data_IF_312697069563
#
_entry.id   IF_312697069563
#
_cell.length_a   1.000
_cell.length_b   1.000
_cell.length_c   1.000
_cell.angle_alpha   90.00
_cell.angle_beta   90.00
_cell.angle_gamma   90.00
#
_symmetry.space_group_name_H-M   'P 1'
#
loop_
_entity.id
_entity.type
_entity.pdbx_description
1 polymer ?
#
# COMPACT_ATOMS: atom_id res chain seq x y z
N UNK A 1 -14.75 -16.72 -25.81
CA UNK A 1 -15.88 -15.84 -25.85
C UNK A 1 -17.56 -16.04 -26.08
N UNK A 2 -18.03 -16.30 -24.85
CA UNK A 2 -19.64 -16.79 -25.54
C UNK A 2 -20.07 -15.31 -25.82
N UNK A 3 -21.35 -15.32 -26.90
CA UNK A 3 -21.89 -14.12 -27.70
C UNK A 3 -22.72 -13.57 -26.63
N UNK A 4 -22.58 -12.45 -26.07
CA UNK A 4 -23.38 -11.60 -25.12
C UNK A 4 -25.20 -12.00 -25.99
N UNK A 5 -25.82 -12.55 -24.70
CA UNK A 5 -27.46 -12.54 -25.39
C UNK A 5 -27.91 -11.32 -25.51
N UNK A 6 -28.65 -11.64 -26.44
CA UNK A 6 -29.60 -10.24 -27.27
C UNK A 6 -29.91 -9.66 -26.98
N UNK A 7 -30.69 -10.07 -25.68
CA UNK A 7 -31.66 -9.34 -24.31
C UNK A 7 -30.92 -8.67 -22.97
N UNK A 8 -29.30 -8.54 -23.52
CA UNK A 8 -28.64 -7.68 -22.43
C UNK A 8 -28.71 -5.82 -22.97
N UNK A 9 -29.88 -6.15 -23.30
CA UNK A 9 -30.51 -4.18 -24.05
C UNK A 9 -29.42 -3.02 -23.24
N UNK A 10 -28.90 -3.24 -21.82
CA UNK A 10 -28.21 -2.81 -21.37
C UNK A 10 -26.83 -2.45 -21.31
N UNK A 11 -26.55 -3.44 -22.11
CA UNK A 11 -24.83 -3.77 -22.30
C UNK A 11 -24.65 -3.37 -24.17
N UNK A 12 -26.15 -3.36 -24.71
CA UNK A 12 -25.80 -2.73 -25.97
C UNK A 12 -26.35 -1.16 -25.66
N UNK A 13 -26.44 -0.29 -24.64
CA UNK A 13 -26.84 1.36 -25.05
C UNK A 13 -25.88 1.70 -25.73
N UNK A 14 -26.15 3.13 -26.69
CA UNK A 14 -25.41 4.43 -26.68
C UNK A 14 -24.64 4.46 -25.88
N UNK A 15 -23.64 5.05 -26.21
CA UNK A 15 -22.90 5.70 -25.19
C UNK A 15 -23.32 6.94 -24.67
N UNK A 16 -24.32 7.79 -24.59
CA UNK A 16 -24.78 8.60 -24.34
C UNK A 16 -25.68 8.23 -23.30
N UNK A 17 -26.72 7.37 -23.77
CA UNK A 17 -27.33 6.78 -22.91
C UNK A 17 -26.83 6.36 -21.42
N UNK A 18 -25.92 5.21 -22.05
CA UNK A 18 -25.04 4.65 -20.77
C UNK A 18 -24.42 5.46 -19.82
N UNK A 19 -24.06 6.81 -20.55
CA UNK A 19 -23.46 7.56 -19.01
C UNK A 19 -24.27 8.58 -18.81
N UNK A 20 -25.59 8.60 -19.18
CA UNK A 20 -26.83 8.72 -18.20
C UNK A 20 -27.37 8.23 -17.13
N UNK A 21 -27.33 6.90 -17.62
CA UNK A 21 -28.10 5.83 -16.88
C UNK A 21 -26.61 5.68 -15.72
N UNK A 22 -25.55 5.94 -15.60
CA UNK A 22 -24.60 5.94 -14.78
C UNK A 22 -24.38 7.34 -13.94
N UNK A 23 -24.79 8.60 -14.30
CA UNK A 23 -25.04 9.53 -14.11
C UNK A 23 -26.04 9.46 -12.69
N UNK A 24 -27.27 9.07 -13.30
CA UNK A 24 -28.21 8.85 -12.32
C UNK A 24 -28.25 8.04 -11.24
N UNK A 25 -27.29 7.00 -11.48
CA UNK A 25 -26.95 5.59 -10.29
C UNK A 25 -25.86 6.15 -9.53
N UNK A 26 -24.71 6.37 -10.21
CA UNK A 26 -23.27 6.66 -9.42
C UNK A 26 -23.75 8.13 -8.29
N UNK A 27 -24.12 9.06 -9.58
CA UNK A 27 -24.25 10.91 -9.10
C UNK A 27 -25.37 11.45 -8.24
N UNK A 28 -26.18 11.02 -9.07
CA UNK A 28 -27.85 11.57 -8.41
C UNK A 28 -28.46 10.48 -7.44
N UNK A 29 -27.56 9.27 -7.32
CA UNK A 29 -28.21 8.69 -6.40
C UNK A 29 -29.68 8.13 -6.18
N UNK A 30 -30.10 7.69 -7.59
CA UNK A 30 -31.60 7.81 -7.76
C UNK A 30 -32.08 5.92 -7.23
N UNK A 31 -32.69 5.89 -6.91
CA UNK A 31 -33.55 4.37 -7.12
C UNK A 31 -33.44 3.51 -8.17
N UNK A 32 -32.93 2.54 -8.18
CA UNK A 32 -33.14 1.55 -9.35
C UNK A 32 -34.70 1.61 -9.97
N UNK A 33 -35.73 1.74 -9.49
CA UNK A 33 -36.75 2.01 -9.41
C UNK A 33 -37.35 2.87 -10.56
N UNK A 34 -36.51 3.83 -10.05
CA UNK A 34 -36.69 5.38 -10.88
C UNK A 34 -35.72 5.52 -11.79
N UNK A 35 -34.84 5.06 -11.96
CA UNK A 35 -33.53 4.68 -13.30
C UNK A 35 -34.21 3.88 -14.24
N UNK A 36 -35.11 2.59 -14.05
CA UNK A 36 -35.83 1.59 -14.90
C UNK A 36 -37.08 2.81 -15.29
N UNK A 37 -37.67 3.57 -14.63
CA UNK A 37 -38.86 3.96 -15.09
C UNK A 37 -38.12 5.73 -15.92
N UNK A 38 -37.19 5.83 -15.71
CA UNK A 38 -36.71 7.02 -16.58
C UNK A 38 -36.58 6.59 -17.61
N UNK A 39 -35.50 5.44 -17.79
CA UNK A 39 -34.92 4.35 -18.86
C UNK A 39 -36.09 4.34 -20.01
N UNK A 40 -37.34 3.68 -19.83
CA UNK A 40 -38.48 3.46 -20.57
C UNK A 40 -38.94 4.87 -20.91
N UNK A 41 -39.22 5.82 -20.11
CA UNK A 41 -39.31 7.37 -20.50
C UNK A 41 -38.83 7.92 -21.40
N UNK A 42 -37.43 8.64 -20.94
CA UNK A 42 -37.04 8.80 -22.05
C UNK A 42 -36.43 8.19 -23.18
N UNK A 43 -35.80 6.73 -22.90
CA UNK A 43 -35.15 6.10 -24.05
C UNK A 43 -35.68 5.03 -24.69
N UNK A 44 -37.19 4.48 -24.28
CA UNK A 44 -37.86 3.48 -24.73
C UNK A 44 -37.42 1.71 -24.21
N UNK A 45 -36.15 1.71 -23.28
CA UNK A 45 -35.86 0.89 -23.14
C UNK A 45 -36.40 0.08 -21.73
N UNK A 46 -36.91 -1.06 -22.23
CA UNK A 46 -37.80 -1.78 -20.54
C UNK A 46 -36.52 -2.43 -19.98
N UNK A 47 -36.00 -2.52 -19.46
CA UNK A 47 -35.27 -3.63 -18.55
C UNK A 47 -35.68 -3.89 -16.99
N UNK A 48 -35.44 -4.68 -16.16
CA UNK A 48 -35.51 -5.51 -15.01
C UNK A 48 -34.65 -4.85 -13.76
N UNK A 49 -34.71 -4.18 -12.85
CA UNK A 49 -34.38 -3.96 -11.30
C UNK A 49 -32.74 -4.88 -11.70
N UNK A 50 -33.12 -6.25 -11.72
CA UNK A 50 -31.69 -7.09 -11.76
C UNK A 50 -31.06 -6.81 -12.40
N UNK A 51 -31.00 -6.45 -13.73
CA UNK A 51 -30.18 -6.15 -14.55
C UNK A 51 -29.85 -4.72 -14.51
N UNK A 52 -30.45 -3.44 -13.61
CA UNK A 52 -29.51 -2.43 -13.42
C UNK A 52 -28.33 -2.79 -12.42
N UNK A 53 -29.25 -3.59 -11.34
CA UNK A 53 -28.21 -3.63 -10.10
C UNK A 53 -26.48 -4.39 -10.97
N UNK A 54 -26.63 -5.30 -11.81
CA UNK A 54 -25.73 -5.91 -12.55
C UNK A 54 -24.68 -4.82 -13.25
N UNK A 55 -25.55 -4.28 -14.21
CA UNK A 55 -25.03 -2.85 -14.93
C UNK A 55 -24.51 -1.71 -13.88
N UNK A 56 -25.07 -1.73 -12.84
CA UNK A 56 -24.00 -0.67 -11.87
C UNK A 56 -23.21 -1.30 -11.17
N UNK A 57 -22.86 -2.45 -10.84
CA UNK A 57 -21.74 -3.37 -10.54
C UNK A 57 -20.54 -3.28 -11.48
N UNK A 58 -21.30 -3.49 -12.84
CA UNK A 58 -19.58 -3.35 -13.68
C UNK A 58 -19.16 -2.49 -13.99
N UNK A 59 -20.37 -1.08 -14.18
CA UNK A 59 -20.11 -0.17 -14.57
C UNK A 59 -18.84 1.34 -13.06
N UNK A 60 -19.56 0.24 -12.01
CA UNK A 60 -18.52 0.91 -10.66
C UNK A 60 -17.40 0.36 -10.55
N UNK A 61 -17.43 -1.34 -11.08
CA UNK A 61 -16.12 -1.89 -11.00
C UNK A 61 -15.30 -1.07 -12.30
N UNK A 62 -15.40 -0.90 -13.21
CA UNK A 62 -15.33 0.12 -14.48
C UNK A 62 -14.36 0.90 -13.90
N UNK A 63 -15.45 2.24 -13.31
CA UNK A 63 -14.99 3.06 -12.85
C UNK A 63 -13.96 3.17 -11.62
N UNK A 64 -13.85 2.11 -10.77
CA UNK A 64 -12.99 2.24 -9.67
C UNK A 64 -11.83 1.30 -10.34
N UNK A 65 -11.62 0.48 -11.44
CA UNK A 65 -10.44 0.16 -11.99
C UNK A 65 -10.00 1.50 -12.52
N UNK A 66 -10.43 2.45 -13.20
CA UNK A 66 -9.84 3.60 -14.11
C UNK A 66 -9.74 4.23 -13.17
N UNK A 67 -10.12 4.66 -11.95
CA UNK A 67 -9.19 5.52 -10.86
C UNK A 67 -8.45 4.71 -10.43
N UNK A 68 -8.07 3.88 -10.36
CA UNK A 68 -7.04 2.91 -9.41
C UNK A 68 -6.43 3.21 -10.31
N UNK A 69 -6.31 2.48 -11.75
CA UNK A 69 -5.46 2.94 -13.12
C UNK A 69 -4.59 4.30 -12.74
N UNK A 70 -5.37 5.22 -13.17
CA UNK A 70 -4.97 6.81 -12.46
C UNK A 70 -4.36 7.18 -11.79
N UNK A 71 -4.56 6.57 -10.62
CA UNK A 71 -4.29 6.44 -9.05
C UNK A 71 -2.93 5.94 -9.00
N UNK A 72 -2.54 4.84 -9.58
CA UNK A 72 -1.55 3.94 -10.00
C UNK A 72 -0.02 4.83 -10.68
N UNK A 73 -0.68 5.77 -12.02
CA UNK A 73 -0.18 6.11 -12.85
C UNK A 73 0.56 7.51 -11.64
N UNK A 74 -0.59 8.21 -11.40
CA UNK A 74 -0.03 9.38 -10.43
C UNK A 74 1.18 8.85 -9.56
N UNK A 75 0.81 8.00 -8.76
CA UNK A 75 2.06 7.48 -7.67
C UNK A 75 3.46 6.93 -8.29
N UNK A 76 3.70 6.49 -9.85
CA UNK A 76 4.53 5.77 -10.98
C UNK A 76 5.10 7.15 -11.39
N UNK A 77 4.45 8.39 -11.40
CA UNK A 77 4.91 9.57 -11.86
C UNK A 77 5.67 10.10 -10.90
N UNK A 78 5.08 10.29 -9.16
CA UNK A 78 5.38 10.92 -8.31
C UNK A 78 7.01 10.37 -7.60
N UNK A 79 6.59 8.95 -8.31
CA UNK A 79 8.18 8.16 -7.58
C UNK A 79 9.02 8.30 -8.08
N UNK A 80 8.90 8.87 -9.89
CA UNK A 80 10.25 9.46 -10.14
C UNK A 80 10.83 10.52 -9.23
N UNK A 81 10.55 11.16 -8.80
CA UNK A 81 10.68 12.38 -8.05
C UNK A 81 11.38 11.75 -6.53
N UNK A 82 10.88 10.79 -6.31
CA UNK A 82 11.60 10.27 -4.54
C UNK A 82 12.38 9.50 -5.38
N UNK A 83 13.25 9.05 -6.19
CA UNK A 83 14.60 7.76 -6.31
C UNK A 83 13.70 6.30 -6.74
N UNK A 84 12.56 6.51 -7.27
CA UNK A 84 11.74 5.35 -7.41
C UNK A 84 11.37 4.58 -6.06
N UNK A 85 11.23 4.92 -4.93
CA UNK A 85 10.41 4.79 -4.15
C UNK A 85 8.71 5.26 -3.51
N UNK A 86 8.21 3.94 -4.60
CA UNK A 86 6.60 3.93 -4.47
C UNK A 86 6.04 4.12 -3.02
N UNK A 87 6.40 3.40 -1.87
CA UNK A 87 6.15 3.24 -0.86
C UNK A 87 5.87 5.11 -0.30
N UNK A 88 7.05 5.73 -0.50
CA UNK A 88 7.02 7.28 -0.32
C UNK A 88 6.30 8.61 -0.77
N UNK A 89 6.70 7.67 -2.49
CA UNK A 89 5.33 8.62 -3.35
C UNK A 89 4.28 8.21 -2.62
N UNK A 90 3.15 7.00 -2.99
CA UNK A 90 1.88 6.86 -2.14
C UNK A 90 1.45 7.50 -1.04
N UNK A 91 2.43 7.64 -0.11
CA UNK A 91 2.14 8.31 0.64
C UNK A 91 2.07 9.55 0.92
N UNK A 92 2.95 10.46 -0.28
CA UNK A 92 2.86 11.81 -0.72
C UNK A 92 1.49 11.93 -1.27
N UNK A 93 1.16 10.80 -2.11
CA UNK A 93 -0.30 11.24 -2.38
C UNK A 93 -1.63 11.21 -1.91
N UNK A 94 -1.36 10.38 -0.60
CA UNK A 94 -2.48 9.74 0.09
C UNK A 94 -2.15 11.12 1.07
N UNK A 95 -1.06 11.71 1.91
CA UNK A 95 -1.30 12.98 2.09
C UNK A 95 -2.03 14.63 1.67
N UNK A 96 -1.09 14.34 0.00
CA UNK A 96 -1.93 15.27 -0.48
C UNK A 96 -3.89 15.31 -0.59
N UNK A 97 -3.90 14.20 -1.07
CA UNK A 97 -5.63 13.66 -1.11
C UNK A 97 -6.68 14.21 0.39
N UNK A 98 -5.75 13.94 1.63
CA UNK A 98 -6.38 13.99 2.74
C UNK A 98 -6.42 15.19 2.75
N UNK A 99 -5.29 16.18 2.50
CA UNK A 99 -5.18 17.73 2.78
C UNK A 99 -6.18 18.13 2.41
N UNK A 100 -6.30 18.01 0.76
CA UNK A 100 -7.82 18.12 -0.10
C UNK A 100 -9.03 18.07 0.36
N UNK A 101 -9.17 16.40 0.85
CA UNK A 101 -10.62 16.48 1.37
C UNK A 101 -10.81 17.59 3.16
N UNK A 102 -10.00 17.70 3.38
CA UNK A 102 -9.95 18.75 4.96
C UNK A 102 -10.52 19.89 4.70
N UNK A 103 -10.08 20.15 3.39
CA UNK A 103 -10.75 21.89 2.84
C UNK A 103 -11.10 21.95 2.07
N UNK A 104 -11.91 20.79 1.38
CA UNK A 104 -13.35 21.00 0.68
C UNK A 104 -14.37 21.25 1.79
N UNK A 105 -15.69 21.76 1.47
CA UNK A 105 -16.75 22.08 1.99
C UNK A 105 -17.21 20.91 1.68
N UNK A 106 -18.32 19.81 2.57
CA UNK A 106 -19.36 19.21 2.22
C UNK A 106 -18.53 17.39 1.77
N UNK A 107 -17.14 17.53 2.17
CA UNK A 107 -15.96 16.09 2.20
C UNK A 107 -16.74 15.21 3.12
N UNK A 108 -16.88 13.99 3.01
CA UNK A 108 -17.27 12.77 3.49
C UNK A 108 -15.90 13.00 4.86
N UNK A 109 -16.38 13.27 5.84
CA UNK A 109 -15.79 12.76 7.01
C UNK A 109 -15.34 11.60 7.43
N UNK A 110 -15.72 10.37 6.92
CA UNK A 110 -15.12 8.83 6.88
C UNK A 110 -14.17 8.85 6.31
N UNK A 111 -14.15 9.27 5.05
CA UNK A 111 -13.08 9.08 4.13
C UNK A 111 -11.59 9.98 4.79
N UNK A 112 -11.61 11.54 5.41
CA UNK A 112 -11.01 11.67 5.84
C UNK A 112 -10.10 11.21 7.28
N UNK A 113 -11.00 10.43 8.09
CA UNK A 113 -10.67 9.73 8.83
C UNK A 113 -10.05 8.30 8.60
N UNK A 114 -10.35 7.83 7.62
CA UNK A 114 -9.54 6.49 7.03
C UNK A 114 -8.32 7.21 6.55
N UNK A 115 -8.39 8.05 5.42
CA UNK A 115 -6.79 8.69 5.29
C UNK A 115 -6.03 8.68 6.33
N UNK A 116 -6.41 9.18 8.01
CA UNK A 116 -5.85 10.05 8.71
C UNK A 116 -5.13 8.73 9.17
N UNK A 117 -5.90 7.85 9.43
CA UNK A 117 -5.70 6.42 9.77
C UNK A 117 -4.30 6.19 9.15
N UNK A 118 -3.92 5.90 7.95
CA UNK A 118 -3.54 5.27 6.95
C UNK A 118 -2.05 5.81 7.14
N UNK A 119 -2.12 7.30 7.32
CA UNK A 119 -0.99 8.22 7.53
C UNK A 119 -0.39 7.96 8.67
N UNK A 120 -0.84 7.92 10.38
CA UNK A 120 -0.65 7.46 11.30
C UNK A 120 0.23 5.75 11.11
N UNK A 121 -0.66 4.82 10.86
CA UNK A 121 -0.45 3.70 10.93
C UNK A 121 1.63 3.62 10.17
N UNK A 122 1.49 4.18 9.04
CA UNK A 122 2.59 4.18 8.31
C UNK A 122 3.90 5.11 9.03
N UNK A 123 3.31 6.16 10.21
CA UNK A 123 4.34 6.97 10.84
C UNK A 123 4.74 5.93 11.98
N UNK A 124 3.51 4.99 12.68
CA UNK A 124 3.54 4.38 13.61
C UNK A 124 4.74 3.10 12.89
N UNK A 125 4.81 2.59 11.96
CA UNK A 125 5.61 1.36 11.46
C UNK A 125 7.14 1.89 10.95
N UNK A 126 7.28 3.08 10.78
CA UNK A 126 8.81 3.67 10.28
C UNK A 126 9.13 3.86 11.99
N UNK A 127 8.46 4.13 12.72
CA UNK A 127 9.14 4.11 14.42
C UNK A 127 8.96 2.88 14.64
N UNK A 128 8.43 2.15 14.48
CA UNK A 128 8.69 0.49 14.87
C UNK A 128 10.17 0.04 14.18
N UNK A 129 10.35 0.03 12.50
CA UNK A 129 11.45 0.01 11.75
C UNK A 129 12.96 0.78 12.38
N UNK A 130 12.60 1.75 13.11
CA UNK A 130 13.85 2.33 13.17
C UNK A 130 14.31 1.93 14.99
N UNK A 131 13.19 1.40 15.54
CA UNK A 131 13.27 1.04 17.04
C UNK A 131 13.66 -0.73 16.82
N UNK A 132 13.66 -1.13 16.00
CA UNK A 132 14.18 -2.44 15.56
C UNK A 132 15.59 -2.40 14.99
N UNK A 133 16.14 -1.40 14.13
CA UNK A 133 17.20 -1.17 13.73
C UNK A 133 18.06 -0.97 14.78
N UNK A 134 17.85 -0.12 15.87
CA UNK A 134 18.69 0.54 16.82
C UNK A 134 18.62 -0.84 18.09
N UNK A 135 17.59 -1.70 17.96
CA UNK A 135 18.05 -2.68 19.01
C UNK A 135 18.93 -3.75 18.31
N UNK A 136 18.79 -4.13 17.15
CA UNK A 136 19.80 -5.15 16.48
C UNK A 136 21.30 -4.68 16.42
N UNK A 137 21.28 -2.99 15.92
CA UNK A 137 22.91 -2.62 16.68
C UNK A 137 22.93 -2.66 18.07
N UNK A 138 22.35 -2.72 19.36
CA UNK A 138 22.50 -2.81 20.37
C UNK A 138 23.24 -3.89 20.70
N UNK A 139 22.24 -5.00 20.30
CA UNK A 139 22.31 -6.70 20.09
C UNK A 139 23.50 -7.05 19.68
N UNK A 140 23.70 -6.33 18.56
CA UNK A 140 25.55 -6.44 17.72
C UNK A 140 26.63 -6.20 18.86
N UNK A 141 26.39 -5.03 19.43
CA UNK A 141 27.54 -4.43 20.27
C UNK A 141 27.31 -5.14 21.30
N UNK A 142 26.32 -5.88 22.18
CA UNK A 142 26.05 -6.55 23.23
C UNK A 142 26.90 -7.70 22.88
N UNK A 143 27.21 -8.42 21.90
CA UNK A 143 27.41 -9.73 21.47
C UNK A 143 28.95 -9.45 21.13
N UNK A 144 29.16 -8.11 20.47
CA UNK A 144 30.59 -7.88 20.15
C UNK A 144 31.61 -7.90 21.54
N UNK A 145 30.69 -7.37 22.45
CA UNK A 145 31.48 -6.87 23.79
C UNK A 145 31.71 -8.27 25.03
N UNK A 146 30.63 -9.33 24.44
CA UNK A 146 30.72 -10.36 25.05
C UNK A 146 31.42 -11.48 24.31
N UNK A 147 31.69 -11.47 23.13
CA UNK A 147 33.39 -12.20 22.66
C UNK A 147 34.26 -11.90 23.09
N UNK A 148 34.23 -10.34 23.24
CA UNK A 148 35.57 -9.53 23.77
C UNK A 148 36.22 -10.26 25.15
N UNK A 149 35.18 -9.82 25.64
CA UNK A 149 35.00 -10.37 27.41
C UNK A 149 35.80 -12.01 27.19
N UNK A 150 34.87 -12.64 26.67
CA UNK A 150 35.37 -14.40 26.44
C UNK A 150 36.55 -14.76 26.02
N UNK A 151 37.21 -14.04 25.19
CA UNK A 151 38.34 -13.75 24.65
C UNK A 151 39.34 -13.53 25.47
N UNK A 152 39.02 -12.37 26.23
CA UNK A 152 40.29 -12.40 27.21
C UNK A 152 40.14 -12.90 28.30
N UNK A 153 39.00 -13.52 28.97
CA UNK A 153 39.08 -14.60 29.83
C UNK A 153 39.71 -15.83 29.36
N UNK A 154 39.52 -16.69 28.02
CA UNK A 154 40.24 -17.43 27.63
C UNK A 154 41.85 -17.42 27.34
N UNK A 155 41.84 -16.11 27.59
CA UNK A 155 43.42 -15.71 27.18
C UNK A 155 44.18 -15.47 28.83
N UNK A 156 43.63 -15.42 29.72
CA UNK A 156 43.90 -15.29 31.30
C UNK A 156 44.22 -17.02 31.55
N UNK A 157 43.30 -18.30 31.20
CA UNK A 157 43.45 -18.89 31.71
C UNK A 157 44.51 -19.82 30.39
N UNK A 158 44.79 -19.66 29.58
CA UNK A 158 45.94 -19.86 28.15
C UNK A 158 47.44 -19.72 28.60
N UNK A 159 47.22 -18.24 29.66
CA UNK A 159 48.87 -17.64 29.85
C UNK A 159 50.25 -18.53 31.03
N UNK A 160 49.96 -19.84 30.58
CA UNK A 160 50.97 -20.83 30.95
C UNK A 160 51.41 -21.76 29.88
N UNK A 161 50.73 -22.06 28.61
CA UNK A 161 51.00 -22.62 27.72
C UNK A 161 51.14 -21.99 26.09
N UNK A 162 52.36 -21.73 25.65
CA UNK A 162 53.09 -21.24 24.55
C UNK A 162 52.20 -21.37 23.24
N UNK A 163 52.00 -22.50 23.15
CA UNK A 163 51.24 -23.12 22.00
C UNK A 163 49.84 -22.60 21.72
N UNK A 164 49.44 -22.75 23.18
CA UNK A 164 47.72 -22.22 23.05
C UNK A 164 47.49 -21.38 22.86
N UNK A 165 48.73 -20.34 23.46
CA UNK A 165 48.75 -18.68 23.36
C UNK A 165 48.78 -18.19 22.11
N UNK A 166 49.51 -18.63 21.20
CA UNK A 166 49.51 -18.37 19.37
C UNK A 166 48.70 -18.85 18.99
N UNK A 167 47.79 -20.38 19.01
CA UNK A 167 46.34 -20.42 18.31
C UNK A 167 45.56 -19.73 18.78
N UNK A 168 45.31 -19.26 20.00
CA UNK A 168 44.45 -17.98 20.52
C UNK A 168 44.58 -16.67 19.90
N UNK A 169 45.92 -16.30 19.91
CA UNK A 169 46.06 -14.89 19.02
C UNK A 169 45.98 -15.13 17.62
N UNK A 170 45.77 -16.30 16.60
CA UNK A 170 45.40 -16.28 15.29
C UNK A 170 43.85 -16.94 15.52
N UNK A 171 43.11 -17.16 16.34
CA UNK A 171 41.56 -17.56 16.86
C UNK A 171 40.99 -16.15 17.34
N UNK A 172 41.65 -15.30 17.95
CA UNK A 172 40.94 -13.65 18.19
C UNK A 172 41.30 -13.04 16.88
N UNK A 173 42.28 -12.70 16.38
CA UNK A 173 42.39 -12.00 15.01
C UNK A 173 41.56 -12.80 13.76
N UNK A 174 40.85 -13.68 13.45
CA UNK A 174 40.30 -14.22 12.69
C UNK A 174 38.96 -13.63 13.22
N UNK A 175 38.49 -13.96 14.45
CA UNK A 175 36.98 -13.76 14.80
C UNK A 175 36.87 -12.21 14.96
N UNK A 176 38.03 -11.01 14.92
CA UNK A 176 37.64 -10.03 14.65
C UNK A 176 37.81 -9.47 13.50
N UNK A 177 38.21 -10.16 12.21
CA UNK A 177 38.25 -9.91 10.85
C UNK A 177 36.76 -10.13 10.70
N UNK A 178 35.54 -11.47 11.04
CA UNK A 178 34.43 -11.83 11.06
C UNK A 178 33.51 -10.72 11.41
N UNK A 179 33.62 -10.38 12.79
CA UNK A 179 33.03 -8.93 13.33
C UNK A 179 32.95 -7.80 12.51
N UNK A 180 34.20 -7.43 12.46
CA UNK A 180 34.27 -6.54 11.32
C UNK A 180 34.02 -6.40 10.31
N UNK A 181 33.74 -7.32 9.05
CA UNK A 181 34.22 -7.75 7.62
C UNK A 181 32.49 -8.37 7.09
N UNK A 182 31.12 -7.77 7.75
CA UNK A 182 30.22 -7.80 7.05
C UNK A 182 29.40 -6.03 6.89
N UNK A 183 30.11 -5.27 6.05
CA UNK A 183 29.56 -3.95 5.23
C UNK A 183 29.57 -4.05 3.96
#
# INVERSE_FOLDING_TARGET
MKKPRSDAKLKSLPPHQREMLVRWLAEENVSYEIARDRLWQDFNVRTSIGALVNFYATQCWQRSSEHAREFASQVREAAKSTGEDFNAATLALIQERAFVLSRTQGSDVSDLATLAKIIGDSARLQLKQKELALNLDKFRQQVKSDIEKGLDALHAEIKGNAEALQLFEKFKAAVLRSTEGEA
#
